data_IF_597059393415
#
_entry.id   IF_597059393415
#
_cell.length_a   1.000
_cell.length_b   1.000
_cell.length_c   1.000
_cell.angle_alpha   90.00
_cell.angle_beta   90.00
_cell.angle_gamma   90.00
#
_symmetry.space_group_name_H-M   'P 1'
#
loop_
_entity.id
_entity.type
_entity.pdbx_description
1 polymer ?
#
# COMPACT_ATOMS: atom_id res chain seq x y z
N UNK A 1 13.36 -2.43 33.36
CA UNK A 1 12.25 -3.01 33.80
C UNK A 1 11.01 -2.77 32.67
N UNK A 2 11.01 -3.45 31.83
CA UNK A 2 9.96 -3.12 30.47
C UNK A 2 8.97 -4.31 30.82
N UNK A 3 8.02 -3.65 31.44
CA UNK A 3 6.89 -4.70 31.20
C UNK A 3 6.11 -4.63 29.57
N UNK A 4 6.72 -6.04 29.31
CA UNK A 4 6.15 -6.40 27.82
C UNK A 4 4.45 -6.75 28.24
N UNK A 5 3.37 -5.79 27.93
CA UNK A 5 2.08 -6.00 27.68
C UNK A 5 2.46 -6.81 26.52
N UNK A 6 2.60 -8.51 26.46
CA UNK A 6 1.86 -9.89 25.91
C UNK A 6 0.21 -9.49 26.32
N UNK A 7 -0.51 -8.26 25.12
CA UNK A 7 -1.72 -8.96 24.43
C UNK A 7 -2.05 -10.35 24.15
N UNK A 8 -1.90 -11.06 24.96
CA UNK A 8 -2.40 -13.00 24.60
C UNK A 8 -2.96 -12.68 22.95
N UNK A 9 -2.18 -12.68 22.17
CA UNK A 9 -2.76 -13.18 20.55
C UNK A 9 -3.98 -14.36 20.62
N UNK A 10 -5.23 -14.17 20.74
CA UNK A 10 -6.11 -14.93 20.94
C UNK A 10 -6.45 -16.30 19.92
N UNK A 11 -5.83 -16.18 18.56
CA UNK A 11 -5.67 -16.67 17.57
C UNK A 11 -5.75 -18.39 17.50
N UNK A 12 -4.64 -18.98 18.89
CA UNK A 12 -4.56 -20.29 18.59
C UNK A 12 -4.33 -20.65 20.02
N UNK A 13 -5.44 -20.54 20.55
CA UNK A 13 -6.01 -20.60 22.18
C UNK A 13 -6.62 -22.13 22.31
N UNK A 14 -7.19 -22.94 21.25
CA UNK A 14 -8.38 -23.76 20.89
C UNK A 14 -7.26 -24.55 20.08
N UNK A 15 -7.26 -25.79 20.36
CA UNK A 15 -6.98 -26.87 19.59
C UNK A 15 -7.47 -27.24 17.71
N UNK A 16 -8.56 -27.25 18.49
CA UNK A 16 -9.65 -26.81 16.93
C UNK A 16 -9.06 -25.75 15.87
N UNK A 17 -8.60 -24.87 16.23
CA UNK A 17 -8.19 -23.83 15.57
C UNK A 17 -6.86 -23.88 15.06
N UNK A 18 -5.73 -24.31 15.84
CA UNK A 18 -4.70 -24.96 15.53
C UNK A 18 -4.53 -25.84 14.41
N UNK A 19 -5.69 -26.86 14.30
CA UNK A 19 -5.68 -27.92 13.54
C UNK A 19 -5.98 -27.03 11.95
N UNK A 20 -6.77 -26.16 12.19
CA UNK A 20 -7.46 -25.81 10.75
C UNK A 20 -6.14 -24.68 10.12
N UNK A 21 -5.51 -24.23 10.46
CA UNK A 21 -4.03 -22.91 10.24
C UNK A 21 -3.01 -23.60 9.68
N UNK A 22 -3.08 -25.26 10.53
CA UNK A 22 -2.12 -26.62 9.97
C UNK A 22 -2.75 -26.62 8.18
N UNK A 23 -3.58 -27.23 8.37
CA UNK A 23 -4.79 -27.58 7.00
C UNK A 23 -4.60 -26.56 6.05
N UNK A 24 -4.81 -25.02 6.02
CA UNK A 24 -4.61 -24.31 5.39
C UNK A 24 -3.14 -24.35 5.14
N UNK A 25 -1.79 -24.03 6.07
CA UNK A 25 -0.74 -24.48 5.24
C UNK A 25 0.02 -25.68 4.24
N UNK A 26 -0.79 -26.82 4.93
CA UNK A 26 -0.60 -27.65 4.03
C UNK A 26 -1.28 -27.74 2.62
N UNK A 27 -2.40 -26.76 2.71
CA UNK A 27 -3.21 -26.77 0.97
C UNK A 27 -2.36 -25.95 0.24
N UNK A 28 -1.94 -24.78 0.82
CA UNK A 28 -0.70 -23.84 0.32
C UNK A 28 0.59 -24.30 0.07
N UNK A 29 1.35 -25.28 0.69
CA UNK A 29 2.21 -25.82 0.50
C UNK A 29 2.33 -26.90 -1.31
N UNK A 30 0.86 -27.82 -0.80
CA UNK A 30 0.82 -28.72 -1.98
C UNK A 30 0.07 -28.19 -3.15
N UNK A 31 -0.01 -26.35 -3.02
CA UNK A 31 -0.24 -25.85 -4.26
C UNK A 31 0.73 -25.40 -5.01
N UNK A 32 2.15 -25.30 -4.26
CA UNK A 32 3.38 -24.33 -5.08
C UNK A 32 4.33 -25.28 -5.19
N UNK A 33 4.80 -24.97 -6.63
CA UNK A 33 6.43 -25.63 -6.88
C UNK A 33 7.49 -25.05 -6.39
N UNK A 34 7.31 -23.83 -5.31
CA UNK A 34 8.37 -22.95 -4.71
C UNK A 34 9.10 -23.63 -4.06
N UNK A 35 10.29 -24.03 -4.03
CA UNK A 35 10.80 -24.81 -2.77
C UNK A 35 10.97 -23.91 -1.51
N UNK A 36 11.32 -22.80 -1.47
CA UNK A 36 11.74 -21.67 -0.60
C UNK A 36 10.42 -21.56 0.23
N UNK A 37 8.80 -21.65 -0.39
CA UNK A 37 7.75 -21.33 0.14
C UNK A 37 7.45 -22.64 0.25
N UNK A 38 7.45 -23.27 0.15
CA UNK A 38 7.78 -24.81 0.54
C UNK A 38 7.97 -24.99 1.91
N UNK A 39 9.16 -24.51 2.63
CA UNK A 39 10.24 -24.51 3.32
C UNK A 39 9.39 -23.68 4.31
N UNK A 40 9.43 -22.66 4.07
CA UNK A 40 8.39 -21.59 4.97
C UNK A 40 7.27 -22.24 5.55
N UNK A 41 6.09 -22.83 4.43
CA UNK A 41 5.16 -23.54 4.83
C UNK A 41 5.11 -24.46 5.90
N UNK A 42 6.50 -25.01 5.85
CA UNK A 42 6.73 -26.45 6.97
C UNK A 42 7.14 -25.61 8.14
N UNK A 43 8.07 -24.61 8.38
CA UNK A 43 8.62 -23.50 9.31
C UNK A 43 6.90 -23.60 9.93
N UNK A 44 6.16 -22.73 9.34
CA UNK A 44 4.95 -22.29 10.16
C UNK A 44 3.97 -23.10 10.60
N UNK A 45 4.15 -24.45 9.84
CA UNK A 45 3.30 -25.28 10.60
C UNK A 45 3.93 -26.25 11.69
N UNK A 46 5.39 -26.46 11.65
CA UNK A 46 6.00 -26.57 12.90
C UNK A 46 5.77 -26.03 14.00
N UNK A 47 6.16 -24.55 14.55
CA UNK A 47 5.84 -23.13 14.88
C UNK A 47 4.65 -23.54 15.47
N UNK A 48 3.14 -23.77 14.62
CA UNK A 48 1.86 -23.93 15.28
C UNK A 48 2.22 -25.16 16.02
N UNK A 49 2.44 -26.81 15.88
CA UNK A 49 2.12 -27.90 16.32
C UNK A 49 3.08 -27.79 17.79
N UNK A 50 4.27 -26.85 17.74
CA UNK A 50 5.40 -27.02 18.76
C UNK A 50 4.54 -25.61 19.52
N UNK A 51 3.61 -24.54 19.16
CA UNK A 51 3.45 -23.45 20.25
C UNK A 51 4.73 -22.43 20.48
N UNK A 52 5.06 -22.46 19.31
CA UNK A 52 6.37 -21.63 19.47
C UNK A 52 6.17 -20.18 19.14
N UNK A 53 5.56 -19.05 20.29
CA UNK A 53 4.73 -18.18 20.01
C UNK A 53 5.50 -16.96 19.80
N UNK A 54 7.49 -17.59 19.57
CA UNK A 54 7.95 -16.23 19.26
C UNK A 54 7.75 -15.95 17.65
N UNK A 55 7.32 -16.92 17.05
CA UNK A 55 7.53 -16.58 15.29
C UNK A 55 6.07 -16.82 14.80
N UNK A 56 5.08 -16.15 15.99
CA UNK A 56 3.84 -16.44 15.47
C UNK A 56 3.65 -15.11 14.28
N UNK A 57 4.24 -13.91 14.94
CA UNK A 57 4.21 -13.24 13.63
C UNK A 57 4.11 -13.64 12.24
N UNK A 58 4.94 -14.80 11.39
CA UNK A 58 5.34 -15.03 10.52
C UNK A 58 4.25 -16.27 10.14
N UNK A 59 3.78 -16.60 10.99
CA UNK A 59 2.70 -17.56 10.94
C UNK A 59 1.73 -16.87 10.35
N UNK A 60 1.01 -15.22 11.38
CA UNK A 60 0.14 -14.76 10.96
C UNK A 60 0.25 -13.90 9.55
N UNK A 61 1.59 -13.41 9.19
CA UNK A 61 1.57 -13.48 7.90
C UNK A 61 1.26 -13.98 7.03
N UNK A 62 2.13 -15.15 6.72
CA UNK A 62 1.69 -16.41 5.60
C UNK A 62 0.19 -16.38 5.34
N UNK A 63 -0.33 -16.62 6.96
CA UNK A 63 -1.64 -16.70 6.91
C UNK A 63 -2.98 -15.80 6.58
N UNK A 64 -1.91 -14.54 6.21
CA UNK A 64 -2.53 -13.38 5.96
C UNK A 64 -3.71 -12.95 6.84
N UNK A 65 -3.81 -13.04 8.09
CA UNK A 65 -3.92 -13.29 9.78
C UNK A 65 -3.69 -12.21 10.58
N UNK A 66 -2.64 -10.98 10.37
CA UNK A 66 -2.21 -10.16 10.31
C UNK A 66 -3.22 -9.06 10.49
N UNK A 67 -4.58 -9.39 11.15
CA UNK A 67 -5.53 -8.53 11.12
C UNK A 67 -5.45 -7.16 12.28
N UNK A 68 -4.57 -6.34 11.44
CA UNK A 68 -4.91 -4.74 12.01
C UNK A 68 -6.26 -4.77 10.39
N UNK A 69 -7.42 -5.01 10.62
CA UNK A 69 -8.55 -4.31 9.93
C UNK A 69 -8.24 -2.85 9.71
N UNK A 70 -7.82 -2.81 8.01
CA UNK A 70 -7.11 -1.99 7.49
C UNK A 70 -8.30 -0.24 8.13
N UNK A 71 -7.46 0.40 8.39
CA UNK A 71 -7.96 1.58 9.50
C UNK A 71 -8.82 2.24 8.73
N UNK A 72 -10.17 2.70 8.98
CA UNK A 72 -11.26 3.58 7.91
C UNK A 72 -9.96 4.78 7.26
N UNK A 73 -9.56 5.63 8.12
CA UNK A 73 -8.95 6.65 7.76
C UNK A 73 -7.46 6.10 6.63
N UNK A 74 -7.10 4.90 6.68
CA UNK A 74 -6.32 4.65 5.99
C UNK A 74 -7.07 4.51 4.70
N UNK A 75 -8.26 3.32 4.85
CA UNK A 75 -8.92 3.34 3.36
C UNK A 75 -9.37 4.70 3.07
N UNK A 76 -9.99 5.47 3.55
CA UNK A 76 -10.44 6.86 2.65
C UNK A 76 -8.95 7.92 2.24
N UNK A 77 -7.65 7.40 2.83
CA UNK A 77 -6.75 8.33 2.62
C UNK A 77 -6.65 8.04 1.00
N UNK A 78 -6.46 6.70 1.26
CA UNK A 78 -5.93 5.95 -0.34
C UNK A 78 -7.29 6.58 -1.18
N UNK A 79 -8.18 6.13 -0.91
CA UNK A 79 -9.82 6.68 -1.75
C UNK A 79 -8.93 8.16 -2.34
N UNK A 80 -8.71 9.62 -1.57
CA UNK A 80 -8.57 10.79 -1.63
C UNK A 80 -6.94 10.82 -2.83
N UNK A 81 -6.05 10.02 -2.39
CA UNK A 81 -4.96 10.36 -3.31
C UNK A 81 -5.31 9.76 -4.76
N UNK A 82 -6.17 8.70 -4.56
CA UNK A 82 -6.21 8.21 -5.75
C UNK A 82 -7.10 9.16 -6.71
N UNK A 83 -8.24 9.86 -6.09
CA UNK A 83 -9.39 11.08 -6.63
C UNK A 83 -8.29 12.29 -6.86
N UNK A 84 -7.52 12.46 -6.12
CA UNK A 84 -6.81 13.65 -6.44
C UNK A 84 -5.63 13.26 -7.60
N UNK A 85 -5.54 11.95 -8.16
CA UNK A 85 -4.56 11.85 -9.36
C UNK A 85 -5.22 11.69 -10.73
N UNK A 86 -6.84 11.29 -10.06
CA UNK A 86 -7.41 11.26 -11.60
C UNK A 86 -8.02 12.95 -12.11
N UNK A 87 -7.61 13.80 -11.12
CA UNK A 87 -8.47 14.89 -10.85
C UNK A 87 -6.82 15.84 -11.82
N UNK A 88 -5.74 15.45 -11.28
CA UNK A 88 -4.64 16.20 -11.96
C UNK A 88 -4.50 15.32 -13.59
N UNK A 89 -4.93 13.96 -13.75
CA UNK A 89 -4.85 13.63 -14.96
C UNK A 89 -6.05 14.27 -15.97
N UNK A 90 -7.02 14.99 -15.31
CA UNK A 90 -8.44 15.18 -16.05
C UNK A 90 -8.15 16.70 -16.09
N UNK A 91 -7.00 17.10 -15.77
CA UNK A 91 -6.50 18.91 -15.38
C UNK A 91 -5.85 19.22 -16.55
N UNK A 92 -5.18 18.04 -16.75
CA UNK A 92 -3.42 18.34 -17.45
C UNK A 92 -4.32 18.01 -18.55
N UNK A 93 -5.10 17.30 -19.21
CA UNK A 93 -5.92 16.97 -20.58
C UNK A 93 -6.45 18.17 -21.15
N UNK A 94 -7.03 19.10 -20.24
CA UNK A 94 -7.60 20.24 -20.41
C UNK A 94 -6.61 21.79 -21.14
N UNK A 95 -5.27 21.36 -20.77
CA UNK A 95 -4.05 22.33 -21.41
C UNK A 95 -3.58 21.81 -22.56
N UNK A 96 -3.12 22.79 -23.43
CA UNK A 96 -2.12 23.06 -24.41
C UNK A 96 -0.92 21.75 -24.41
N UNK A 97 -0.79 21.16 -25.43
CA UNK A 97 0.32 19.89 -25.55
C UNK A 97 1.43 19.94 -24.75
N UNK A 98 1.88 21.64 -25.05
CA UNK A 98 3.44 21.73 -24.38
C UNK A 98 3.43 22.32 -23.15
N UNK A 99 2.49 22.70 -22.61
CA UNK A 99 2.25 23.00 -20.99
C UNK A 99 1.66 21.31 -20.49
N UNK A 100 1.34 20.46 -21.08
CA UNK A 100 1.41 19.36 -20.40
C UNK A 100 2.56 18.53 -20.80
N UNK A 101 3.15 18.52 -21.53
CA UNK A 101 4.78 17.92 -21.88
C UNK A 101 5.80 18.56 -21.11
N UNK A 102 5.69 19.92 -20.38
CA UNK A 102 6.42 20.98 -19.59
C UNK A 102 6.24 20.31 -17.96
N UNK A 103 4.85 20.22 -17.48
CA UNK A 103 4.42 19.67 -16.44
C UNK A 103 5.29 18.68 -16.34
N UNK A 104 4.56 17.52 -17.09
CA UNK A 104 4.94 15.85 -17.19
C UNK A 104 6.47 15.81 -16.69
N UNK A 105 7.27 16.72 -17.55
CA UNK A 105 8.88 16.42 -17.76
C UNK A 105 9.42 17.02 -16.42
N UNK A 106 8.75 17.85 -15.61
CA UNK A 106 9.47 18.70 -14.41
C UNK A 106 8.53 17.84 -13.06
N UNK A 107 7.20 17.57 -13.05
CA UNK A 107 6.92 16.85 -11.78
C UNK A 107 5.90 15.34 -12.11
N UNK A 108 5.93 15.34 -11.33
CA UNK A 108 5.43 13.68 -10.89
C UNK A 108 3.58 13.83 -11.25
N UNK A 109 3.51 13.38 -11.93
CA UNK A 109 1.78 13.78 -12.54
C UNK A 109 1.36 12.70 -12.52
N UNK A 110 1.63 11.07 -12.13
CA UNK A 110 0.58 9.90 -12.28
C UNK A 110 1.38 9.06 -10.91
N UNK A 111 0.14 8.42 -10.48
CA UNK A 111 0.19 7.84 -9.08
C UNK A 111 0.47 6.61 -9.56
N UNK A 112 1.70 6.23 -8.53
CA UNK A 112 2.99 5.38 -8.70
C UNK A 112 2.68 4.05 -7.59
N UNK A 113 1.57 4.12 -7.11
CA UNK A 113 1.42 2.79 -5.83
C UNK A 113 1.97 3.42 -4.31
N UNK A 114 1.84 2.27 -3.91
CA UNK A 114 2.18 2.15 -2.41
C UNK A 114 3.42 1.09 -2.45
N UNK A 115 4.31 1.32 -1.29
CA UNK A 115 5.66 0.52 -1.02
C UNK A 115 5.47 -0.52 -0.15
N UNK A 116 5.84 -1.55 0.16
CA UNK A 116 5.90 -2.53 0.91
C UNK A 116 5.90 -2.18 2.34
N UNK A 117 6.81 -1.12 2.78
CA UNK A 117 6.47 -0.59 4.07
C UNK A 117 5.22 0.04 4.07
N UNK A 118 4.19 0.37 3.49
CA UNK A 118 3.21 1.23 3.54
C UNK A 118 1.84 0.15 3.23
N UNK A 119 2.65 -1.21 3.94
CA UNK A 119 1.67 -2.17 3.44
C UNK A 119 0.14 -2.35 3.68
N UNK A 120 -0.67 -1.55 4.77
CA UNK A 120 -2.19 -1.45 5.16
C UNK A 120 -2.76 -0.33 3.89
N UNK A 121 -2.29 0.84 3.27
CA UNK A 121 -2.23 1.39 1.58
C UNK A 121 -2.23 0.52 1.04
N UNK A 122 -0.82 -0.07 0.20
CA UNK A 122 -1.05 -1.16 -0.37
C UNK A 122 -2.12 -2.14 -0.86
N UNK A 123 -2.57 -2.48 0.67
CA UNK A 123 -3.54 -3.98 0.44
C UNK A 123 -4.43 -3.65 0.58
N UNK A 124 -5.28 -1.78 0.43
CA UNK A 124 -6.54 -1.43 0.19
C UNK A 124 -6.54 -1.25 -0.85
N UNK A 125 -5.27 -0.75 -1.84
CA UNK A 125 -5.38 -0.26 -3.30
C UNK A 125 -5.73 -1.58 -3.76
N UNK A 126 -4.33 -2.78 -3.56
CA UNK A 126 -4.82 -3.95 -4.11
C UNK A 126 -6.10 -5.14 -4.17
N UNK A 127 -6.78 -4.24 -2.79
CA UNK A 127 -8.42 -4.97 -2.59
C UNK A 127 -9.48 -3.91 -3.95
N UNK A 128 -8.71 -2.56 -3.79
CA UNK A 128 -9.90 -1.66 -4.76
C UNK A 128 -9.61 -2.96 -6.60
N UNK A 129 -8.50 -2.65 -6.64
CA UNK A 129 -7.97 -3.59 -7.71
C UNK A 129 -8.62 -4.86 -8.23
N UNK A 130 -8.82 -5.70 -7.30
CA UNK A 130 -9.44 -6.68 -7.41
C UNK A 130 -10.75 -6.98 -7.28
N UNK A 131 -11.23 -5.76 -6.60
CA UNK A 131 -12.56 -5.87 -6.68
C UNK A 131 -13.26 -4.87 -7.51
N UNK A 132 -12.27 -4.48 -8.62
CA UNK A 132 -12.44 -3.20 -9.99
C UNK A 132 -13.45 -2.30 -9.54
N UNK A 133 -13.31 -2.11 -8.06
CA UNK A 133 -13.46 -0.42 -7.35
C UNK A 133 -12.29 0.73 -7.77
N UNK A 134 -10.80 0.31 -8.02
CA UNK A 134 -9.95 1.03 -8.85
C UNK A 134 -9.88 1.12 -10.22
N UNK A 135 -10.33 2.13 -10.55
CA UNK A 135 -9.64 2.56 -12.10
C UNK A 135 -8.71 3.44 -12.75
N UNK A 136 -7.87 3.82 -11.39
CA UNK A 136 -6.26 4.20 -11.70
C UNK A 136 -5.02 2.86 -11.71
N UNK A 137 -4.73 2.98 -12.89
CA UNK A 137 -3.64 2.04 -13.08
C UNK A 137 -2.34 2.53 -12.30
N UNK A 138 -1.47 2.24 -11.52
CA UNK A 138 0.01 2.41 -11.71
C UNK A 138 0.78 2.71 -12.76
N UNK A 139 1.32 4.10 -12.70
CA UNK A 139 2.09 3.94 -14.24
C UNK A 139 3.70 4.43 -13.11
N UNK A 140 4.77 3.35 -13.95
CA UNK A 140 6.38 3.70 -13.85
C UNK A 140 6.62 5.27 -14.26
N UNK A 141 7.12 6.06 -13.27
CA UNK A 141 7.72 7.46 -13.60
C UNK A 141 9.17 7.13 -13.26
N UNK A 142 10.06 6.40 -13.34
CA UNK A 142 11.37 6.23 -12.64
C UNK A 142 11.21 5.92 -11.31
N UNK A 143 10.62 6.83 -10.60
CA UNK A 143 10.87 7.06 -8.84
C UNK A 143 9.47 6.81 -8.49
N UNK A 144 8.87 5.94 -7.33
CA UNK A 144 7.64 5.98 -6.56
C UNK A 144 7.64 7.17 -5.51
N UNK A 145 6.39 7.81 -5.47
CA UNK A 145 5.99 8.37 -4.73
C UNK A 145 6.07 7.83 -3.60
N UNK A 146 6.66 7.89 -1.86
CA UNK A 146 6.06 7.64 -0.90
C UNK A 146 4.97 8.15 -0.34
N UNK A 147 4.28 7.46 0.47
CA UNK A 147 3.10 8.05 1.29
C UNK A 147 3.27 9.65 2.00
N UNK A 148 4.60 10.04 2.34
CA UNK A 148 4.95 11.12 2.81
C UNK A 148 4.76 12.28 1.79
N UNK A 149 5.30 12.38 0.84
CA UNK A 149 4.76 13.17 -0.56
C UNK A 149 3.39 13.11 -0.86
N UNK A 150 2.77 12.01 -0.64
CA UNK A 150 1.13 12.14 -1.15
C UNK A 150 0.90 12.70 -0.25
N UNK A 151 0.70 12.99 0.76
CA UNK A 151 -0.11 13.67 2.20
C UNK A 151 0.15 14.96 2.11
N UNK A 152 1.78 15.29 1.46
CA UNK A 152 1.70 16.57 1.39
C UNK A 152 1.28 16.79 -0.01
N UNK A 153 1.03 16.41 -0.95
CA UNK A 153 0.39 16.44 -2.02
C UNK A 153 -1.15 17.13 -1.74
N UNK A 154 -1.58 16.02 -1.12
CA UNK A 154 -3.31 16.23 -0.08
C UNK A 154 -3.79 17.25 0.23
N UNK A 155 -2.52 17.38 1.29
CA UNK A 155 -2.34 19.18 2.00
C UNK A 155 -2.68 20.23 1.01
N UNK A 156 -1.97 20.41 -0.41
CA UNK A 156 -1.93 21.42 -0.72
C UNK A 156 -3.13 21.19 -2.03
N UNK A 157 -3.36 20.02 -2.42
CA UNK A 157 -4.84 19.94 -3.05
C UNK A 157 -5.92 20.59 -2.29
N UNK A 158 -6.01 20.13 -1.15
CA UNK A 158 -7.29 20.63 -0.24
C UNK A 158 -7.76 21.92 -1.21
N UNK A 159 -7.19 22.43 -0.79
CA UNK A 159 -7.70 24.34 -1.03
C UNK A 159 -8.12 23.90 -2.60
N UNK A 160 -7.89 23.65 -3.59
CA UNK A 160 -8.33 23.40 -4.97
C UNK A 160 -9.12 21.91 -5.28
N UNK A 161 -9.67 21.53 -4.46
CA UNK A 161 -10.46 20.24 -4.88
C UNK A 161 -11.70 20.33 -5.66
N UNK A 162 -12.55 21.08 -5.01
CA UNK A 162 -13.68 21.69 -5.69
C UNK A 162 -13.43 22.48 -7.03
N UNK A 163 -12.52 22.33 -7.10
CA UNK A 163 -12.60 23.42 -8.91
C UNK A 163 -12.52 21.99 -9.72
N UNK A 164 -13.48 22.07 -10.98
CA UNK A 164 -13.65 21.30 -11.71
C UNK A 164 -12.53 20.83 -12.07
N UNK A 165 -11.76 22.16 -12.57
CA UNK A 165 -10.27 21.32 -13.24
C UNK A 165 -9.38 22.27 -12.60
N UNK A 166 -7.96 22.02 -12.49
CA UNK A 166 -6.38 22.46 -11.97
C UNK A 166 -6.14 22.96 -13.12
N UNK A 167 -5.68 24.63 -12.72
CA UNK A 167 -4.62 25.17 -13.93
C UNK A 167 -3.72 25.25 -13.49
N UNK A 168 -2.43 25.56 -14.67
CA UNK A 168 -0.82 25.20 -14.99
C UNK A 168 -0.28 25.85 -13.26
N UNK A 169 -0.75 26.87 -12.49
CA UNK A 169 0.16 27.07 -11.27
C UNK A 169 -0.68 26.29 -9.96
N UNK A 170 -2.39 25.67 -10.10
CA UNK A 170 -2.56 24.54 -9.35
C UNK A 170 -1.88 23.58 -9.26
N UNK A 171 -1.83 23.04 -10.49
CA UNK A 171 -0.58 21.92 -10.34
C UNK A 171 0.66 21.71 -9.96
N UNK A 172 1.53 23.22 -10.47
CA UNK A 172 2.79 23.43 -10.00
C UNK A 172 2.86 23.60 -8.66
N UNK A 173 2.28 23.87 -7.92
CA UNK A 173 2.11 23.55 -6.36
C UNK A 173 1.37 22.40 -5.49
N UNK A 174 1.03 21.83 -6.47
CA UNK A 174 0.47 20.67 -5.77
C UNK A 174 1.28 19.74 -5.75
N UNK A 175 1.79 19.20 -6.86
CA UNK A 175 2.83 18.30 -7.34
C UNK A 175 4.05 18.51 -7.24
N UNK A 176 4.89 16.81 -6.77
CA UNK A 176 6.42 17.06 -6.29
C UNK A 176 7.22 16.99 -7.62
N UNK A 177 7.63 18.18 -7.39
CA UNK A 177 9.10 18.32 -8.53
C UNK A 177 9.64 17.48 -8.65
N UNK A 178 10.72 16.47 -9.54
CA UNK A 178 11.61 15.23 -9.31
C UNK A 178 12.93 16.00 -9.51
N UNK A 179 13.15 17.34 -9.56
CA UNK A 179 14.16 17.82 -8.74
C UNK A 179 14.47 17.88 -7.62
N UNK A 180 13.23 18.07 -6.34
CA UNK A 180 13.39 18.05 -5.24
C UNK A 180 14.24 16.90 -4.65
N UNK A 181 14.41 15.70 -5.13
CA UNK A 181 14.73 14.60 -5.16
C UNK A 181 16.38 14.54 -4.83
N UNK A 182 16.96 15.71 -5.86
CA UNK A 182 18.39 15.11 -5.76
C UNK A 182 19.14 15.47 -4.07
N UNK A 183 18.45 16.06 -3.46
CA UNK A 183 18.85 16.70 -2.10
C UNK A 183 19.07 15.80 -1.10
N UNK A 184 18.47 14.75 -1.27
CA UNK A 184 18.17 13.64 -0.42
C UNK A 184 19.59 12.62 -0.72
N UNK A 185 20.35 12.43 -1.45
CA UNK A 185 21.18 11.37 -1.80
C UNK A 185 22.53 11.96 -1.61
N UNK A 186 22.86 12.52 -1.00
CA UNK A 186 24.11 14.18 -0.77
C UNK A 186 24.19 13.74 0.65
#
# INVERSE_FOLDING_TARGET
>A
MMKAHLQETPFFKMEKDRMKWISILEAKKAKSDDYEYQILCDFCIHTIKEGIHFHYDEVLDLLGLRNEAIPIDVSVEVEFIMSMFKHVTKSLLQLTPSKMELIESQFYTNFTGFDIQEFQHLSYYVFLVKTKRAVISIKNQGHNLNLKQYRQMLAKYEKYREHEFLSEDHLTEILIARQSQMNFLL
#
